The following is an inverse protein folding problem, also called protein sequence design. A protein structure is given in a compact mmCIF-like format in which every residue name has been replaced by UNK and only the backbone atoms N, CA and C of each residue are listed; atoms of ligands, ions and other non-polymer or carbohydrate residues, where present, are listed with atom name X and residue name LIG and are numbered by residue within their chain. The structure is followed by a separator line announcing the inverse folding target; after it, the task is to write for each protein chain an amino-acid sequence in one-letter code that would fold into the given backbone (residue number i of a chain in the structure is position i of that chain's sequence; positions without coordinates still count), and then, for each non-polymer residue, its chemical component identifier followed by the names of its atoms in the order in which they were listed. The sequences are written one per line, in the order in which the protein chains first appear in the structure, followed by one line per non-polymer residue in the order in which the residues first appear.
data_IF_781013288219
#
_entry.id   IF_781013288219
#
_cell.length_a   1.000
_cell.length_b   1.000
_cell.length_c   1.000
_cell.angle_alpha   90.00
_cell.angle_beta   90.00
_cell.angle_gamma   90.00
#
_symmetry.space_group_name_H-M   'P 1'
#
loop_
_entity.id
_entity.type
_entity.pdbx_description
1 polymer ?
#
# COMPACT_ATOMS: atom_id res chain seq x y z
N UNK A 1 -11.11 -9.26 -7.04
CA UNK A 1 -9.97 -8.11 -5.60
C UNK A 1 -9.22 -7.40 -6.17
N UNK A 2 -9.20 -6.21 -5.32
CA UNK A 2 -8.10 -5.50 -5.40
C UNK A 2 -7.41 -5.26 -4.24
N UNK A 3 -5.80 -5.45 -4.52
CA UNK A 3 -4.84 -5.12 -3.80
C UNK A 3 -4.43 -3.78 -3.63
N UNK A 4 -4.30 -3.35 -2.58
CA UNK A 4 -3.89 -1.73 -2.21
C UNK A 4 -2.60 -1.95 -1.29
N UNK A 5 -1.86 -1.58 -1.81
CA UNK A 5 -0.12 -1.87 -1.11
C UNK A 5 0.04 -0.42 -0.45
N UNK A 6 0.28 -0.14 0.71
CA UNK A 6 0.80 1.44 1.40
C UNK A 6 2.17 1.71 1.86
N UNK A 7 2.80 2.26 1.54
CA UNK A 7 3.98 2.67 1.96
C UNK A 7 3.69 3.51 3.45
N UNK A 8 4.55 3.69 4.20
CA UNK A 8 3.87 4.19 5.48
C UNK A 8 4.67 5.57 5.34
N UNK A 9 5.77 6.10 5.67
CA UNK A 9 6.61 7.40 6.04
C UNK A 9 6.00 8.22 4.70
N UNK A 10 5.70 9.70 5.34
CA UNK A 10 4.99 10.68 3.91
C UNK A 10 3.84 10.14 3.15
N UNK A 11 3.21 9.21 3.90
CA UNK A 11 2.28 8.45 3.04
C UNK A 11 0.70 8.34 4.14
N UNK A 12 1.00 7.97 5.02
CA UNK A 12 0.45 8.06 6.23
C UNK A 12 0.67 8.83 7.36
N UNK A 13 -0.80 9.09 8.20
CA UNK A 13 -0.50 10.32 8.91
C UNK A 13 0.03 9.95 10.59
N UNK A 14 0.33 8.83 10.28
CA UNK A 14 0.91 8.12 11.51
C UNK A 14 2.34 8.44 11.35
N UNK A 15 2.99 8.83 10.18
CA UNK A 15 4.12 8.49 9.50
C UNK A 15 4.41 10.12 8.48
N UNK A 16 3.44 11.40 9.53
CA UNK A 16 3.51 12.55 8.29
C UNK A 16 3.34 12.63 6.50
N UNK A 17 2.24 11.92 7.02
CA UNK A 17 1.51 11.55 5.49
C UNK A 17 0.12 12.27 5.29
N UNK A 18 -0.53 12.40 4.27
CA UNK A 18 -1.46 13.18 4.18
C UNK A 18 -2.87 12.12 4.53
N UNK A 19 -3.01 10.71 3.87
CA UNK A 19 -3.63 9.57 4.32
C UNK A 19 -3.83 9.64 5.64
N UNK A 20 -5.13 9.73 6.07
CA UNK A 20 -5.54 9.35 7.30
C UNK A 20 -5.35 7.21 7.74
N UNK A 21 -5.09 7.01 8.63
CA UNK A 21 -4.70 5.89 9.11
C UNK A 21 -6.18 5.22 9.05
N UNK A 22 -7.24 5.83 9.44
CA UNK A 22 -8.70 5.47 9.05
C UNK A 22 -9.31 5.19 8.25
N UNK A 23 -8.74 5.83 7.27
CA UNK A 23 -9.49 5.12 5.87
C UNK A 23 -8.74 4.20 5.79
N UNK A 24 -7.82 3.71 6.05
CA UNK A 24 -7.40 1.94 5.60
C UNK A 24 -8.19 0.77 6.01
N UNK A 25 -8.86 1.35 7.52
CA UNK A 25 -9.69 0.28 7.77
C UNK A 25 -11.16 0.81 7.29
N UNK A 26 -11.81 1.68 6.51
CA UNK A 26 -12.99 2.07 5.67
C UNK A 26 -12.46 1.17 4.38
N UNK A 27 -11.59 1.52 3.67
CA UNK A 27 -11.14 1.16 2.47
C UNK A 27 -11.07 -1.28 2.61
N UNK A 28 -10.65 -1.30 3.76
CA UNK A 28 -10.47 -3.03 4.11
C UNK A 28 -12.24 -3.36 4.35
N UNK A 29 -13.41 -2.51 4.47
CA UNK A 29 -14.54 -3.39 4.82
C UNK A 29 -15.02 -4.26 3.69
N UNK A 30 -14.77 -3.88 2.42
CA UNK A 30 -15.73 -4.72 1.52
C UNK A 30 -14.74 -5.75 1.52
N UNK A 31 -15.06 -6.95 0.69
CA UNK A 31 -14.34 -8.13 1.18
C UNK A 31 -13.69 -8.28 -0.36
N UNK A 32 -13.65 -7.41 -1.18
CA UNK A 32 -12.89 -7.27 -2.27
C UNK A 32 -11.72 -6.79 -2.31
N UNK A 33 -11.38 -5.99 -1.17
CA UNK A 33 -10.01 -5.45 -1.08
C UNK A 33 -9.70 -5.87 -0.05
N UNK A 34 -8.09 -6.10 -0.56
CA UNK A 34 -7.02 -6.26 0.58
C UNK A 34 -5.75 -5.10 0.25
N UNK A 35 -6.08 -5.13 1.72
CA UNK A 35 -4.88 -3.55 2.14
C UNK A 35 -3.62 -4.57 2.93
N UNK A 36 -2.82 -4.29 2.26
CA UNK A 36 -1.53 -4.25 2.49
C UNK A 36 -0.31 -3.55 2.66
N UNK A 37 0.56 -3.50 4.16
CA UNK A 37 1.41 -2.28 3.75
C UNK A 37 2.80 -2.69 3.36
N UNK A 38 3.48 -2.31 2.48
CA UNK A 38 4.96 -2.29 2.06
C UNK A 38 5.85 -1.14 2.52
N UNK A 39 6.52 -1.51 4.06
CA UNK A 39 7.47 -0.37 4.52
C UNK A 39 8.48 -0.81 6.04
N UNK A 40 9.06 -0.37 5.74
CA UNK A 40 10.01 -0.86 6.85
C UNK A 40 10.16 0.08 8.49
N UNK A 41 9.04 1.14 7.82
CA UNK A 41 8.77 1.66 9.04
C UNK A 41 8.03 1.76 10.49
N UNK A 42 9.00 1.93 11.70
CA UNK A 42 8.19 1.33 12.81
C UNK A 42 6.86 1.90 13.01
N UNK A 43 6.60 3.05 12.25
CA UNK A 43 5.28 3.70 13.29
C UNK A 43 3.76 3.22 12.46
N UNK A 44 4.04 1.99 11.32
CA UNK A 44 3.62 0.85 10.52
C UNK A 44 3.02 -0.60 11.46
N UNK A 45 4.10 -0.57 12.52
CA UNK A 45 4.29 -1.99 12.88
C UNK A 45 3.03 -2.73 13.68
N UNK A 46 2.15 -1.73 14.47
CA UNK A 46 0.81 -1.55 15.14
C UNK A 46 -0.39 -2.33 14.73
N UNK A 47 -0.34 -1.88 13.17
CA UNK A 47 -0.91 -1.93 11.91
C UNK A 47 -1.80 -3.27 11.71
N UNK A 48 -2.96 -3.22 11.95
CA UNK A 48 -3.68 -4.51 11.65
C UNK A 48 -3.81 -5.44 10.70
N UNK A 49 -2.86 -4.51 9.66
CA UNK A 49 -2.85 -5.08 8.04
C UNK A 49 -1.36 -6.03 7.62
N UNK A 50 -1.51 -6.90 6.88
CA UNK A 50 -0.49 -7.56 6.33
C UNK A 50 0.73 -6.91 5.97
N UNK A 51 1.96 -6.65 6.65
CA UNK A 51 3.40 -6.22 6.40
C UNK A 51 4.24 -6.66 6.05
N UNK A 52 4.41 -6.72 4.65
CA UNK A 52 6.02 -6.46 4.16
C UNK A 52 6.98 -5.82 4.13
N UNK A 53 7.64 -5.97 5.21
CA UNK A 53 8.79 -5.98 5.69
C UNK A 53 10.04 -6.71 5.41
N UNK A 54 10.48 -6.80 4.51
CA UNK A 54 12.06 -8.20 4.83
C UNK A 54 12.81 -7.11 4.23
N UNK A 55 14.30 -7.66 4.33
CA UNK A 55 15.53 -7.30 3.65
C UNK A 55 15.36 -6.91 2.35
N UNK A 56 14.58 -7.56 1.22
CA UNK A 56 14.57 -7.65 0.51
C UNK A 56 13.65 -6.25 -0.14
N UNK A 57 14.03 -6.11 -1.25
CA UNK A 57 14.02 -4.70 -2.02
C UNK A 57 12.40 -4.39 -1.84
N UNK A 58 12.17 -3.27 -2.13
CA UNK A 58 10.51 -2.92 -2.22
C UNK A 58 9.88 -3.52 -3.50
N UNK A 59 10.56 -4.12 -4.71
CA UNK A 59 10.00 -4.73 -5.88
C UNK A 59 9.74 -6.04 -5.24
N UNK A 60 10.33 -7.21 -4.71
CA UNK A 60 10.59 -7.92 -4.03
C UNK A 60 9.43 -8.24 -2.98
N UNK A 61 8.87 -7.05 -2.46
CA UNK A 61 7.78 -7.11 -1.27
C UNK A 61 6.21 -6.70 -1.70
N UNK A 62 6.53 -6.03 -3.36
CA UNK A 62 5.40 -6.17 -3.59
C UNK A 62 5.04 -7.08 -4.96
N UNK A 63 5.90 -7.85 -5.25
CA UNK A 63 5.59 -8.97 -5.90
C UNK A 63 5.21 -9.81 -4.99
N UNK A 64 5.52 -10.25 -3.99
CA UNK A 64 5.04 -11.07 -3.00
C UNK A 64 3.78 -11.09 -2.13
N UNK A 65 3.59 -9.71 -1.93
CA UNK A 65 2.21 -9.59 -1.79
C UNK A 65 1.36 -9.42 -2.80
N UNK A 66 1.36 -9.70 -4.07
CA UNK A 66 0.82 -9.60 -5.22
C UNK A 66 0.26 -11.53 -5.16
N UNK A 67 1.66 -12.14 -5.05
CA UNK A 67 1.36 -13.44 -4.93
C UNK A 67 0.17 -14.35 -3.82
N UNK A 68 0.92 -13.77 -2.71
CA UNK A 68 -0.07 -13.56 -1.27
C UNK A 68 -1.54 -13.56 -1.62
N UNK A 69 -1.86 -12.67 -2.06
CA UNK A 69 -3.45 -11.89 -2.44
C UNK A 69 -3.80 -11.56 -3.88
N UNK A 70 -3.80 -12.47 -4.96
CA UNK A 70 -4.06 -12.40 -6.41
C UNK A 70 -4.96 -11.65 -6.41
N UNK A 71 -5.00 -11.27 -7.40
CA UNK A 71 -5.96 -10.29 -7.26
C UNK A 71 -6.10 -9.40 -8.96
N UNK A 72 -7.33 -8.98 -9.48
CA UNK A 72 -6.99 -8.26 -10.77
C UNK A 72 -7.24 -7.14 -11.12
N UNK A 73 -6.37 -6.35 -9.72
CA UNK A 73 -5.85 -4.34 -9.54
C UNK A 73 -4.96 -4.78 -8.21
N UNK A 74 -3.92 -4.05 -8.84
CA UNK A 74 -3.12 -3.65 -7.67
C UNK A 74 -2.41 -2.22 -7.90
N UNK A 75 -2.41 -1.57 -6.48
CA UNK A 75 -2.27 -0.43 -6.45
C UNK A 75 -1.18 -0.03 -5.45
N UNK A 76 -0.43 0.93 -6.01
CA UNK A 76 0.66 0.73 -4.37
C UNK A 76 0.40 2.24 -4.42
N UNK A 77 0.58 3.41 -3.22
CA UNK A 77 -0.06 4.35 -2.55
C UNK A 77 1.04 4.76 -1.91
N UNK A 78 2.48 5.91 -2.46
CA UNK A 78 3.82 6.22 -1.91
C UNK A 78 4.34 7.11 -2.52
N UNK A 79 4.42 8.33 -1.74
CA UNK A 79 4.93 9.85 -1.77
C UNK A 79 6.44 9.63 -2.48
N UNK A 80 6.62 8.61 -2.78
CA UNK A 80 7.97 8.26 -3.79
C UNK A 80 7.99 8.21 -5.28
N UNK A 81 7.67 9.63 -5.67
CA UNK A 81 7.76 9.27 -7.04
C UNK A 81 8.68 8.33 -7.96
N UNK A 82 10.05 8.10 -7.62
CA UNK A 82 10.73 7.19 -8.02
C UNK A 82 10.03 5.63 -7.88
N UNK A 83 9.02 5.27 -7.03
CA UNK A 83 8.67 4.22 -7.20
C UNK A 83 7.44 3.63 -8.14
N UNK A 84 7.39 4.78 -9.26
CA UNK A 84 6.63 4.53 -10.14
C UNK A 84 6.80 3.30 -10.91
N UNK A 85 8.49 3.55 -11.42
CA UNK A 85 8.90 2.22 -12.54
C UNK A 85 8.81 1.44 -11.21
N UNK A 86 9.21 0.93 -10.04
CA UNK A 86 9.48 -0.22 -9.45
C UNK A 86 7.48 -0.82 -8.96
N UNK A 87 6.38 -0.35 -9.46
CA UNK A 87 5.31 -0.26 -9.26
C UNK A 87 5.09 -1.28 -10.10
N UNK A 88 5.03 -0.48 -11.36
CA UNK A 88 4.67 -1.04 -12.72
C UNK A 88 5.57 -2.29 -12.69
N UNK A 89 6.76 -2.57 -12.33
CA UNK A 89 8.03 -3.79 -12.79
C UNK A 89 7.07 -5.24 -12.05
N UNK A 90 6.45 -4.81 -10.95
CA UNK A 90 5.89 -5.53 -9.85
C UNK A 90 4.38 -5.74 -10.63
N UNK A 91 3.90 -5.06 -11.19
CA UNK A 91 2.84 -5.14 -12.11
C UNK A 91 1.63 -4.58 -11.26
N UNK A 92 2.04 -3.18 -10.37
CA UNK A 92 0.65 -2.52 -9.94
C UNK A 92 0.94 -0.74 -10.37
N UNK A 93 -0.47 -0.48 -10.25
CA UNK A 93 -0.48 0.90 -10.68
C UNK A 93 -0.02 1.77 -9.49
N UNK A 94 0.68 2.98 -9.71
CA UNK A 94 1.37 4.24 -8.36
C UNK A 94 0.67 5.02 -8.89
N UNK A 95 0.22 5.44 -7.37
CA UNK A 95 -0.34 6.45 -7.04
C UNK A 95 0.08 7.48 -6.31
N UNK A 96 0.39 8.32 -6.40
CA UNK A 96 0.88 9.34 -4.94
C UNK A 96 -0.23 9.32 -4.03
N UNK A 97 0.19 9.82 -2.56
CA UNK A 97 -1.14 9.77 -1.70
C UNK A 97 -1.67 11.21 -1.99
N UNK A 98 -1.12 12.09 -2.63
CA UNK A 98 -2.06 13.12 -2.76
C UNK A 98 -3.10 13.46 -3.86
N UNK A 99 -3.14 12.26 -4.59
CA UNK A 99 -3.95 12.03 -5.60
C UNK A 99 -5.13 11.07 -5.65
N UNK A 100 -4.37 10.10 -4.35
CA UNK A 100 -5.60 8.95 -4.12
C UNK A 100 -6.88 9.70 -3.11
N UNK A 101 -7.64 9.04 -3.98
CA UNK A 101 -9.38 9.51 -3.60
C UNK A 101 -9.67 8.74 -4.42
N UNK A 102 -10.12 7.13 -3.27
CA UNK A 102 -10.69 6.09 -3.95
C UNK A 102 -12.34 6.47 -3.23
N UNK A 103 -13.08 6.50 -4.00
CA UNK A 103 -14.75 6.88 -3.06
C UNK A 103 -15.29 5.20 -2.67
N UNK A 104 -15.75 5.61 -1.55
CA UNK A 104 -16.15 4.20 -0.67
C UNK A 104 -17.82 4.24 -0.78
N UNK A 105 -18.31 4.53 -1.33
CA UNK A 105 -19.60 4.35 -1.72
C UNK A 105 -20.08 3.81 -2.58
#
# INVERSE_FOLDING_TARGET
MILIAFDCDGTLDSSDGPIPVSRLYELNIPPYIQIVIVSASPFCVRLPFPRFVSENTRLENLLTAAIRYPSTLNLYISDNTGDDMVAKMAGYIYCHPKNFNLPLR
#
